data_IF_085633502346
#
_entry.id   IF_085633502346
#
_cell.length_a   1.000
_cell.length_b   1.000
_cell.length_c   1.000
_cell.angle_alpha   90.00
_cell.angle_beta   90.00
_cell.angle_gamma   90.00
#
_symmetry.space_group_name_H-M   'P 1'
#
loop_
_entity.id
_entity.type
_entity.pdbx_description
1 polymer ?
#
# COMPACT_ATOMS: atom_id res chain seq x y z
N UNK A 1 -0.38 -16.53 -19.66
CA UNK A 1 0.41 -15.38 -20.10
C UNK A 1 0.64 -14.23 -18.68
N UNK A 2 1.43 -14.03 -18.92
CA UNK A 2 2.25 -13.15 -17.81
C UNK A 2 1.22 -11.80 -17.99
N UNK A 3 0.89 -11.42 -16.68
CA UNK A 3 0.15 -9.89 -16.49
C UNK A 3 2.05 -8.76 -16.83
N UNK A 4 1.22 -7.62 -18.10
CA UNK A 4 1.97 -7.03 -17.97
C UNK A 4 2.14 -5.44 -16.24
N UNK A 5 4.09 -5.61 -16.53
CA UNK A 5 4.45 -4.92 -15.40
C UNK A 5 4.57 -3.55 -15.65
N UNK A 6 3.77 -1.97 -15.55
CA UNK A 6 4.12 -1.25 -15.68
C UNK A 6 4.80 -0.20 -14.43
N UNK A 7 5.92 0.26 -14.47
CA UNK A 7 7.00 0.98 -13.65
C UNK A 7 6.02 2.27 -13.73
N UNK A 8 5.59 2.49 -12.09
CA UNK A 8 5.33 3.87 -12.27
C UNK A 8 5.92 5.21 -11.88
N UNK A 9 7.09 4.48 -10.92
CA UNK A 9 8.25 5.15 -10.43
C UNK A 9 9.13 4.33 -9.77
N UNK A 10 10.73 5.28 -10.03
CA UNK A 10 11.78 4.50 -8.92
C UNK A 10 12.26 5.41 -8.38
N UNK A 11 12.50 5.45 -7.43
CA UNK A 11 13.05 6.67 -6.41
C UNK A 11 13.51 6.32 -5.41
N UNK A 12 15.10 7.17 -5.25
CA UNK A 12 15.78 6.67 -4.00
C UNK A 12 15.80 7.98 -2.94
N UNK A 13 14.93 7.29 -1.82
CA UNK A 13 14.95 8.59 -0.89
C UNK A 13 15.80 8.45 0.22
N UNK A 14 15.85 10.10 0.58
CA UNK A 14 17.43 10.02 1.49
C UNK A 14 16.50 10.88 2.56
N UNK A 15 15.66 10.73 3.20
CA UNK A 15 15.09 11.59 4.13
C UNK A 15 13.54 10.41 4.12
N UNK A 16 12.87 10.79 5.44
CA UNK A 16 11.65 10.17 5.54
C UNK A 16 10.38 11.20 5.04
N UNK A 17 10.98 12.43 5.11
CA UNK A 17 10.21 13.46 3.96
C UNK A 17 10.14 13.27 2.54
N UNK A 18 11.52 12.82 2.32
CA UNK A 18 11.30 12.04 0.36
C UNK A 18 10.60 10.99 0.63
N UNK A 19 10.15 10.18 1.53
CA UNK A 19 9.56 9.31 1.28
C UNK A 19 7.85 9.51 1.44
N UNK A 20 7.95 10.01 2.71
CA UNK A 20 6.50 10.46 2.54
C UNK A 20 5.56 11.38 1.33
N UNK A 21 6.85 12.68 0.46
CA UNK A 21 6.50 12.96 -0.73
C UNK A 21 6.05 12.00 -1.33
N UNK A 22 6.80 10.57 -1.71
CA UNK A 22 6.26 9.83 -2.74
C UNK A 22 4.98 9.17 -2.79
N UNK A 23 4.45 9.14 -1.07
CA UNK A 23 3.08 8.49 -0.33
C UNK A 23 2.00 9.62 -0.97
N UNK A 24 2.40 10.39 -0.66
CA UNK A 24 1.18 11.73 -1.01
C UNK A 24 1.29 11.95 -2.16
N UNK A 25 2.34 12.00 -3.44
CA UNK A 25 2.06 11.77 -4.99
C UNK A 25 0.78 10.63 -5.11
N UNK A 26 1.70 9.63 -4.92
CA UNK A 26 0.88 8.35 -5.19
C UNK A 26 -0.87 8.33 -5.14
N UNK A 27 -1.24 8.95 -3.47
CA UNK A 27 -2.04 9.09 -3.05
C UNK A 27 -2.84 10.07 -4.21
N UNK A 28 -2.47 11.31 -4.67
CA UNK A 28 -2.71 12.12 -5.27
C UNK A 28 -3.21 11.59 -6.89
N UNK A 29 -2.29 10.92 -7.31
CA UNK A 29 -2.51 10.47 -8.50
C UNK A 29 -4.30 9.38 -8.42
N UNK A 30 -3.77 8.74 -7.73
CA UNK A 30 -5.12 7.91 -7.79
C UNK A 30 -6.25 8.38 -7.14
N UNK A 31 -6.53 9.20 -6.91
CA UNK A 31 -7.50 10.41 -6.39
C UNK A 31 -8.31 10.64 -8.16
N UNK A 32 -6.77 11.05 -8.91
CA UNK A 32 -7.47 12.13 -9.83
C UNK A 32 -7.27 10.90 -10.87
N UNK A 33 -6.91 9.44 -11.00
CA UNK A 33 -7.11 8.26 -12.07
C UNK A 33 -7.58 7.65 -11.84
N UNK A 34 -9.00 6.92 -12.00
CA UNK A 34 -9.77 6.38 -11.79
C UNK A 34 -8.95 4.64 -12.58
N UNK A 35 -8.50 4.84 -13.42
CA UNK A 35 -7.92 3.42 -13.96
C UNK A 35 -6.21 3.05 -12.99
N UNK A 36 -5.93 3.94 -12.51
CA UNK A 36 -5.19 2.91 -11.41
C UNK A 36 -5.57 2.18 -10.06
N UNK A 37 -5.32 0.83 -10.02
CA UNK A 37 -5.93 0.07 -9.44
C UNK A 37 -6.06 0.36 -7.88
N UNK A 38 -7.33 0.34 -7.48
CA UNK A 38 -7.21 0.74 -5.83
C UNK A 38 -7.14 -0.33 -4.60
N UNK A 39 -5.98 -0.80 -5.12
CA UNK A 39 -5.49 -2.15 -4.05
C UNK A 39 -3.64 -1.57 -4.09
N UNK A 40 -3.14 -1.17 -2.71
CA UNK A 40 -2.05 -1.50 -2.76
C UNK A 40 -1.45 -2.17 -1.98
N UNK A 41 -0.19 -2.91 -2.45
CA UNK A 41 0.41 -3.86 -1.84
C UNK A 41 1.90 -3.49 -1.40
N UNK A 42 2.15 -3.31 -0.07
CA UNK A 42 3.14 -2.79 0.41
C UNK A 42 4.42 -4.07 0.86
N UNK A 43 5.28 -3.70 0.97
CA UNK A 43 6.22 -4.50 0.80
C UNK A 43 7.56 -3.87 1.36
N UNK A 44 8.33 -4.24 2.20
CA UNK A 44 9.58 -3.90 2.82
C UNK A 44 9.41 -4.40 4.19
N UNK A 45 10.88 -4.43 5.09
CA UNK A 45 11.30 -5.10 6.27
C UNK A 45 10.94 -3.36 7.18
N UNK A 46 10.91 -4.38 8.41
CA UNK A 46 10.45 -3.36 9.44
C UNK A 46 11.55 -2.20 9.75
N UNK A 47 11.46 -0.89 9.59
CA UNK A 47 12.40 -0.21 10.06
C UNK A 47 12.46 0.67 8.39
N UNK A 48 11.72 0.34 7.35
CA UNK A 48 12.27 1.21 6.30
C UNK A 48 11.51 2.20 6.28
N UNK A 49 10.62 2.43 6.49
CA UNK A 49 10.06 3.49 6.47
C UNK A 49 9.13 3.23 6.15
N UNK A 50 7.76 2.08 5.99
CA UNK A 50 6.09 2.03 6.18
C UNK A 50 5.38 3.30 6.43
N UNK A 51 5.94 2.83 8.05
CA UNK A 51 4.99 4.11 8.49
C UNK A 51 4.71 5.42 8.24
N UNK A 52 5.61 5.57 7.84
CA UNK A 52 6.20 7.46 7.21
C UNK A 52 5.04 7.28 5.94
N UNK A 53 5.64 6.22 4.92
CA UNK A 53 4.48 6.26 3.65
C UNK A 53 3.08 6.06 4.23
N UNK A 54 2.53 5.10 4.96
CA UNK A 54 0.94 4.87 5.36
C UNK A 54 0.57 6.27 5.93
N UNK A 55 1.29 6.54 6.71
CA UNK A 55 0.47 8.24 7.20
C UNK A 55 0.02 8.71 6.22
N UNK A 56 1.51 9.22 5.49
CA UNK A 56 1.16 10.76 4.57
C UNK A 56 -0.09 9.87 3.29
N UNK A 57 0.29 8.91 2.86
CA UNK A 57 -0.80 8.36 1.37
C UNK A 57 -2.54 8.74 2.65
N UNK A 58 -2.42 8.06 3.39
CA UNK A 58 -3.75 7.72 4.26
C UNK A 58 -4.47 9.16 4.76
N UNK A 59 -3.65 10.31 5.05
CA UNK A 59 -3.55 11.56 5.26
C UNK A 59 -4.08 12.22 4.23
N UNK A 60 -3.77 12.19 2.67
CA UNK A 60 -3.88 12.59 1.56
C UNK A 60 -5.82 11.94 1.10
N UNK A 61 -5.75 10.74 0.84
CA UNK A 61 -7.29 9.77 0.82
C UNK A 61 -8.25 10.46 1.53
N UNK A 62 -8.13 10.04 3.07
CA UNK A 62 -8.76 11.18 4.52
C UNK A 62 -8.54 11.82 5.30
N UNK A 63 -8.41 12.98 4.97
CA UNK A 63 -7.71 14.29 5.33
C UNK A 63 -8.81 14.23 7.06
N UNK A 64 -7.82 14.48 8.09
CA UNK A 64 -7.84 14.58 9.40
C UNK A 64 -8.01 13.83 10.07
N UNK A 65 -7.82 12.48 9.37
CA UNK A 65 -8.01 10.80 10.85
C UNK A 65 -6.43 10.32 11.39
N UNK A 66 -6.96 9.90 12.36
CA UNK A 66 -5.36 9.97 13.00
C UNK A 66 -5.15 8.68 12.46
N UNK A 67 -3.74 8.14 11.62
CA UNK A 67 -3.68 6.78 11.30
C UNK A 67 -2.77 5.98 12.29
N UNK A 68 -3.55 4.82 12.48
CA UNK A 68 -2.79 3.76 13.50
C UNK A 68 -2.61 2.47 13.01
N UNK A 69 -1.80 1.81 13.37
CA UNK A 69 -1.38 0.40 13.44
C UNK A 69 -2.71 -0.17 13.67
N UNK A 70 -3.26 -1.20 12.23
CA UNK A 70 -3.99 -1.97 12.80
C UNK A 70 -3.76 -3.42 13.64
N UNK A 71 -3.04 -3.06 14.99
CA UNK A 71 -2.38 -4.26 15.14
C UNK A 71 -3.28 -5.81 15.70
N UNK A 72 -4.35 -5.24 16.22
CA UNK A 72 -5.60 -6.08 16.53
C UNK A 72 -6.46 -6.72 15.83
N UNK A 73 -7.05 -5.63 15.05
CA UNK A 73 -8.11 -5.59 14.29
C UNK A 73 -7.98 -6.14 12.91
N UNK A 74 -6.74 -5.97 12.52
CA UNK A 74 -5.74 -6.48 11.38
C UNK A 74 -6.31 -5.77 9.93
N UNK A 75 -7.07 -4.53 10.23
CA UNK A 75 -7.71 -4.13 9.57
C UNK A 75 -8.71 -2.64 9.95
N UNK A 76 -7.85 -1.33 9.70
CA UNK A 76 -8.73 -0.31 9.86
C UNK A 76 -9.29 0.53 8.78
N UNK A 77 -10.90 0.77 8.67
CA UNK A 77 -11.41 1.35 7.90
C UNK A 77 -11.39 2.97 8.72
N UNK A 78 -10.93 3.95 7.30
CA UNK A 78 -11.38 5.52 7.72
C UNK A 78 -12.13 5.83 6.53
N UNK A 79 -13.34 6.45 6.68
CA UNK A 79 -14.40 6.88 6.11
C UNK A 79 -13.36 8.18 5.54
N UNK A 80 -13.51 8.36 3.75
CA UNK A 80 -13.57 9.37 2.91
C UNK A 80 -14.16 9.58 1.58
N UNK A 81 -13.67 10.36 1.35
CA UNK A 81 -14.53 10.62 0.16
C UNK A 81 -13.62 11.19 -1.18
N UNK A 82 -13.71 10.84 -2.44
CA UNK A 82 -14.61 10.08 -2.93
C UNK A 82 -15.01 8.20 -2.42
N UNK A 83 -13.83 7.77 -1.58
CA UNK A 83 -13.49 6.67 -1.37
C UNK A 83 -13.07 6.18 0.20
N UNK A 84 -13.59 5.44 0.86
CA UNK A 84 -12.92 5.41 2.08
C UNK A 84 -11.60 4.63 1.84
N UNK A 85 -10.99 4.55 3.30
CA UNK A 85 -9.35 3.90 3.00
C UNK A 85 -9.52 2.55 4.20
N UNK A 86 -9.05 1.72 3.35
CA UNK A 86 -8.76 0.52 4.17
C UNK A 86 -7.24 -0.51 4.33
N UNK A 87 -7.16 0.18 5.67
CA UNK A 87 -5.80 -0.21 5.72
C UNK A 87 -5.67 -1.77 6.82
N UNK A 88 -4.76 -2.32 5.81
CA UNK A 88 -4.63 -3.93 6.54
C UNK A 88 -3.11 -3.97 7.21
N UNK A 89 -2.83 -4.76 8.09
CA UNK A 89 -1.51 -5.43 8.52
C UNK A 89 -1.46 -7.21 8.33
N UNK A 90 -1.11 -7.30 7.74
CA UNK A 90 -1.01 -8.91 7.46
C UNK A 90 0.27 -9.64 7.99
N UNK A 91 0.81 -9.02 9.10
CA UNK A 91 1.74 -9.46 9.66
C UNK A 91 1.66 -11.15 10.20
N UNK A 92 0.42 -11.32 11.23
CA UNK A 92 -0.20 -12.20 11.43
C UNK A 92 -0.40 -13.20 11.04
N UNK A 93 -1.03 -12.93 9.46
CA UNK A 93 -1.70 -13.59 8.95
C UNK A 93 -0.48 -15.15 8.13
N UNK A 94 -1.20 -15.91 8.30
CA UNK A 94 -0.40 -17.14 8.19
C UNK A 94 -0.99 -18.30 7.27
N UNK A 95 -2.37 -18.19 7.06
CA UNK A 95 -2.94 -19.10 5.94
C UNK A 95 -4.17 -18.54 5.25
N UNK A 96 -4.89 -19.08 4.57
CA UNK A 96 -6.04 -18.24 4.13
C UNK A 96 -7.01 -18.58 4.73
N UNK A 97 -6.99 -19.49 5.75
CA UNK A 97 -8.44 -19.12 6.64
C UNK A 97 -8.14 -17.91 7.86
N UNK A 98 -7.18 -17.46 8.21
CA UNK A 98 -6.97 -16.31 8.83
C UNK A 98 -7.67 -14.92 8.14
N UNK A 99 -6.88 -14.82 6.61
CA UNK A 99 -7.74 -13.69 6.10
C UNK A 99 -9.43 -14.01 5.74
N UNK A 100 -9.73 -15.00 5.71
CA UNK A 100 -11.64 -15.22 5.65
C UNK A 100 -12.08 -14.95 7.08
N UNK A 101 -11.17 -15.08 8.04
CA UNK A 101 -12.10 -14.75 9.33
C UNK A 101 -11.90 -13.29 9.87
N UNK A 102 -11.41 -12.56 8.97
CA UNK A 102 -11.27 -11.31 9.03
C UNK A 102 -12.42 -9.80 7.56
N UNK A 103 -12.51 -11.23 6.70
CA UNK A 103 -13.23 -10.61 5.85
C UNK A 103 -12.71 -9.96 4.76
N UNK A 104 -11.47 -10.47 4.51
CA UNK A 104 -10.78 -9.77 3.50
C UNK A 104 -11.26 -9.66 1.95
N UNK A 105 -11.28 -10.67 1.35
CA UNK A 105 -12.57 -10.67 0.05
C UNK A 105 -13.55 -9.71 -0.10
N UNK A 106 -14.61 -9.27 1.22
CA UNK A 106 -15.09 -8.67 1.25
C UNK A 106 -15.06 -7.48 1.08
N UNK A 107 -13.60 -6.56 1.55
CA UNK A 107 -13.03 -5.69 1.60
C UNK A 107 -12.99 -5.11 0.21
N UNK A 108 -12.86 -6.64 -0.59
CA UNK A 108 -12.09 -5.70 -2.10
C UNK A 108 -13.22 -5.74 -3.25
N UNK A 109 -14.57 -6.55 -2.89
CA UNK A 109 -15.72 -5.68 -3.21
C UNK A 109 -16.88 -4.82 -3.12
N UNK A 110 -15.43 -3.85 -1.76
CA UNK A 110 -16.41 -2.78 -1.67
C UNK A 110 -15.66 -1.75 -2.37
N UNK A 111 -16.47 -0.20 -2.77
CA UNK A 111 -16.12 0.79 -3.71
C UNK A 111 -14.74 1.43 -2.24
N UNK A 112 -13.41 0.94 -2.47
CA UNK A 112 -12.45 1.88 -1.40
C UNK A 112 -11.48 1.15 -1.98
N UNK A 113 -10.49 2.25 -1.39
CA UNK A 113 -8.84 2.08 -1.57
C UNK A 113 -8.03 1.04 -0.28
N UNK A 114 -7.54 -0.12 -1.06
CA UNK A 114 -6.88 -0.91 0.09
C UNK A 114 -5.51 -0.73 0.44
N UNK A 115 -4.71 -0.81 1.49
CA UNK A 115 -3.35 -0.44 2.06
C UNK A 115 -2.76 -1.44 2.52
N UNK A 116 -2.37 -2.02 2.08
CA UNK A 116 -2.10 -3.91 2.79
C UNK A 116 -0.68 -3.42 2.80
N UNK A 117 -0.50 -3.76 4.06
CA UNK A 117 1.33 -3.78 4.87
C UNK A 117 0.93 -5.36 4.87
N UNK A 118 2.63 -5.85 4.74
CA UNK A 118 3.50 -7.26 4.96
C UNK A 118 2.27 -8.16 4.10
N UNK A 119 2.42 -7.64 3.03
CA UNK A 119 1.70 -8.52 1.59
C UNK A 119 2.18 -9.37 0.91
N UNK A 120 3.65 -9.40 1.16
CA UNK A 120 4.75 -11.10 1.31
C UNK A 120 3.56 -11.99 1.98
N UNK A 121 3.05 -12.02 2.89
CA UNK A 121 2.36 -12.87 3.38
C UNK A 121 1.41 -13.36 2.76
N UNK A 122 1.01 -12.46 1.59
CA UNK A 122 -0.60 -12.90 0.90
C UNK A 122 -0.43 -13.36 -0.30
N UNK A 123 0.41 -13.66 -1.04
CA UNK A 123 1.03 -13.46 -1.89
C UNK A 123 -0.35 -14.48 -3.00
N UNK A 124 -1.18 -15.65 -2.48
CA UNK A 124 -1.77 -16.05 -3.21
C UNK A 124 -3.52 -15.55 -2.96
N UNK A 125 -3.70 -14.01 -2.44
CA UNK A 125 -5.04 -13.58 -2.28
C UNK A 125 -4.79 -12.32 -2.66
N UNK A 126 -3.58 -11.79 -3.81
CA UNK A 126 -3.80 -10.43 -4.29
C UNK A 126 -4.50 -10.37 -5.35
N UNK A 127 -5.26 -9.15 -5.39
CA UNK A 127 -6.25 -9.25 -6.89
C UNK A 127 -4.95 -9.13 -8.27
N UNK A 128 -5.84 -9.55 -9.29
CA UNK A 128 -5.26 -9.72 -10.45
C UNK A 128 -4.49 -8.15 -11.01
N UNK A 129 -5.05 -6.84 -10.37
CA UNK A 129 -4.48 -6.41 -10.73
C UNK A 129 -4.18 -5.35 -9.34
N UNK A 130 -3.47 -4.55 -9.10
CA UNK A 130 -2.82 -4.07 -8.40
C UNK A 130 -1.82 -2.89 -8.25
N UNK A 131 -1.24 -2.38 -7.10
CA UNK A 131 -0.46 -1.55 -7.31
C UNK A 131 0.73 -2.38 -6.68
N UNK A 132 2.35 -2.34 -6.76
CA UNK A 132 3.38 -2.75 -5.94
C UNK A 132 4.01 -1.69 -5.77
N UNK A 133 4.54 -1.71 -4.10
CA UNK A 133 5.02 -0.45 -3.90
C UNK A 133 6.06 -1.60 -2.76
N UNK A 134 7.46 -1.10 -2.99
CA UNK A 134 8.08 -1.91 -2.20
C UNK A 134 9.53 -0.76 -1.57
N UNK A 135 9.75 -0.83 -0.29
CA UNK A 135 10.86 0.07 0.01
C UNK A 135 11.93 -0.46 0.62
N UNK A 136 13.17 -0.30 0.62
CA UNK A 136 14.43 -1.29 0.47
C UNK A 136 15.36 -0.41 1.32
N UNK A 137 15.52 -0.51 2.35
CA UNK A 137 17.10 0.26 2.65
C UNK A 137 18.18 -0.09 1.66
N UNK A 138 19.43 1.05 1.55
CA UNK A 138 20.14 0.84 0.72
C UNK A 138 21.49 0.45 1.31
N UNK A 139 22.69 1.16 0.87
CA UNK A 139 23.50 0.58 2.42
C UNK A 139 23.62 0.59 3.52
N UNK A 140 24.33 -0.07 4.27
CA UNK A 140 24.31 0.47 5.74
C UNK A 140 24.61 1.35 6.29
N UNK A 141 25.62 2.45 5.45
CA UNK A 141 26.38 3.99 6.08
C UNK A 141 25.85 4.72 5.66
N UNK A 142 24.26 4.17 5.16
CA UNK A 142 23.36 5.22 4.73
C UNK A 142 22.06 5.30 5.26
N UNK A 143 21.83 5.12 6.47
CA UNK A 143 20.88 4.41 7.26
C UNK A 143 19.64 5.34 7.03
N UNK A 144 19.55 6.37 6.20
CA UNK A 144 18.25 7.13 6.08
C UNK A 144 17.93 7.16 4.28
N UNK A 145 18.57 6.52 3.67
CA UNK A 145 18.53 6.19 2.15
C UNK A 145 17.81 4.49 1.73
N UNK A 146 16.83 5.15 1.04
CA UNK A 146 16.02 3.92 0.94
C UNK A 146 15.80 4.40 -0.88
N UNK A 147 15.63 3.03 -1.34
CA UNK A 147 14.90 2.82 -2.93
C UNK A 147 13.01 2.22 -2.70
N UNK A 148 12.47 3.35 -3.24
CA UNK A 148 11.02 2.95 -3.35
C UNK A 148 11.13 2.55 -4.98
N UNK A 149 10.24 2.21 -4.96
CA UNK A 149 9.67 1.03 -6.21
C UNK A 149 8.19 1.07 -6.15
N UNK A 150 7.32 2.15 -7.40
CA UNK A 150 5.99 1.58 -7.32
C UNK A 150 5.59 1.27 -8.91
N UNK A 151 5.13 0.16 -8.82
CA UNK A 151 5.02 -0.68 -10.10
C UNK A 151 3.98 -1.06 -10.08
N UNK A 152 2.92 -0.93 -10.85
CA UNK A 152 0.94 -1.06 -11.23
C UNK A 152 1.37 -2.63 -12.11
N UNK A 153 0.92 -3.45 -11.32
CA UNK A 153 0.65 -5.04 -11.89
C UNK A 153 -0.37 -5.12 -12.47
N UNK A 154 -0.95 -5.78 -13.73
CA UNK A 154 -1.59 -5.92 -14.23
C UNK A 154 -2.91 -4.66 -14.85
N UNK A 155 -3.86 -4.52 -14.71
CA UNK A 155 -4.49 -3.48 -15.41
C UNK A 155 -4.82 -3.05 -16.36
N UNK A 156 -5.35 -1.65 -16.37
CA UNK A 156 -6.28 -0.53 -17.31
C UNK A 156 -5.44 -0.43 -18.33
N UNK A 157 -4.40 -0.73 -18.77
CA UNK A 157 -3.62 -0.94 -20.03
C UNK A 157 -4.65 -2.02 -21.17
N UNK A 158 -5.35 -2.53 -20.69
CA UNK A 158 -6.00 -4.01 -21.50
C UNK A 158 -7.26 -3.13 -22.34
#
# INVERSE_FOLDING_TARGET
>A
MEKPMEKLMTVRTQSTAETEACGAELAKQMLDDAGIPPFIALYGDLGVGKTAFVRVFASVIAPGVTVRSPTFALVNEYKAKPRPLFHFDMYRISNEDDLLSIGFYDYLDRPGICLVEWSENIPYALPDDYVRVALCKDAADKPDSRTLTIEQIGGAGA
#
